data_IF_786160592973
#
_entry.id   IF_786160592973
#
_cell.length_a   1.000
_cell.length_b   1.000
_cell.length_c   1.000
_cell.angle_alpha   90.00
_cell.angle_beta   90.00
_cell.angle_gamma   90.00
#
_symmetry.space_group_name_H-M   'P 1'
#
loop_
_entity.id
_entity.type
_entity.pdbx_description
1 polymer ?
#
# COMPACT_ATOMS: atom_id res chain seq x y z
N UNK A 1 13.10 2.41 -7.66
CA UNK A 1 13.41 2.94 -5.96
C UNK A 1 14.58 2.21 -5.66
N UNK A 2 15.37 2.73 -4.49
CA UNK A 2 16.62 2.56 -3.95
C UNK A 2 15.99 1.87 -2.38
N UNK A 3 16.68 0.79 -2.82
CA UNK A 3 16.18 0.25 -0.90
C UNK A 3 17.67 -0.19 -0.40
N UNK A 4 17.62 0.03 1.08
CA UNK A 4 19.05 0.28 1.97
C UNK A 4 18.68 -0.49 2.74
N UNK A 5 19.79 -1.81 3.54
CA UNK A 5 19.70 -2.45 4.10
C UNK A 5 21.16 -2.11 5.31
N UNK A 6 21.05 -1.68 6.30
CA UNK A 6 22.37 -2.10 7.01
C UNK A 6 22.28 -2.34 8.59
N UNK A 7 23.22 -2.62 9.13
CA UNK A 7 23.83 -3.21 10.54
C UNK A 7 24.57 -3.28 11.21
N UNK A 8 24.79 -2.83 12.46
CA UNK A 8 25.71 -2.29 13.03
C UNK A 8 26.48 -3.48 13.67
N UNK A 9 26.13 -4.52 13.33
CA UNK A 9 26.70 -5.83 13.68
C UNK A 9 27.63 -5.95 12.65
N UNK A 10 28.78 -6.90 13.14
CA UNK A 10 29.88 -7.30 12.38
C UNK A 10 29.38 -8.33 10.86
N UNK A 11 28.53 -9.07 11.53
CA UNK A 11 28.05 -9.73 10.19
C UNK A 11 26.08 -9.89 10.27
N UNK A 12 25.43 -9.91 9.77
CA UNK A 12 24.06 -10.20 9.75
C UNK A 12 23.84 -11.09 8.63
N UNK A 13 22.96 -12.05 9.11
CA UNK A 13 22.11 -13.06 7.96
C UNK A 13 20.91 -12.46 7.88
N UNK A 14 19.84 -11.21 6.26
CA UNK A 14 19.24 -11.34 6.11
C UNK A 14 18.39 -12.36 5.23
N UNK A 15 17.30 -12.91 5.98
CA UNK A 15 16.28 -13.64 4.62
C UNK A 15 15.14 -12.38 4.16
N UNK A 16 15.15 -12.27 2.72
CA UNK A 16 14.09 -11.44 2.49
C UNK A 16 12.85 -12.19 1.33
N UNK A 17 11.60 -11.70 1.06
CA UNK A 17 10.39 -12.30 0.31
C UNK A 17 9.84 -10.85 0.09
N UNK A 18 9.81 -10.95 -1.75
CA UNK A 18 9.16 -9.75 -2.10
C UNK A 18 7.81 -10.54 -3.12
N UNK A 19 6.80 -10.06 -2.61
CA UNK A 19 5.57 -10.39 -2.71
C UNK A 19 4.69 -9.42 -3.27
N UNK A 20 4.22 -9.72 -4.21
CA UNK A 20 3.04 -9.20 -5.62
C UNK A 20 1.87 -9.69 -5.80
N UNK A 21 0.79 -8.88 -5.60
CA UNK A 21 -0.59 -9.35 -5.17
C UNK A 21 -0.37 -10.59 -4.24
N UNK A 22 -0.79 -12.26 -4.73
CA UNK A 22 -0.85 -13.20 -3.59
C UNK A 22 0.33 -13.77 -4.27
N UNK A 23 1.12 -13.23 -4.45
CA UNK A 23 2.44 -14.32 -5.40
C UNK A 23 3.55 -13.86 -5.11
N UNK A 24 4.71 -14.64 -4.44
CA UNK A 24 6.49 -14.68 -4.16
C UNK A 24 7.16 -14.33 -5.89
N UNK A 25 7.16 -13.03 -6.03
CA UNK A 25 7.99 -13.00 -7.02
C UNK A 25 9.63 -12.59 -7.13
N UNK A 26 10.20 -12.79 -5.78
CA UNK A 26 11.98 -13.19 -5.74
C UNK A 26 12.19 -13.67 -4.24
N UNK A 27 12.61 -14.47 -3.22
CA UNK A 27 13.09 -14.78 -2.10
C UNK A 27 14.56 -15.03 -2.65
N UNK A 28 15.28 -14.63 -1.38
CA UNK A 28 16.98 -14.89 -1.08
C UNK A 28 17.01 -14.41 0.55
N UNK A 29 18.61 -14.53 0.38
CA UNK A 29 19.38 -13.66 1.60
C UNK A 29 20.25 -12.87 1.23
N UNK A 30 20.46 -12.27 2.02
CA UNK A 30 21.97 -10.74 2.44
C UNK A 30 22.29 -10.83 3.45
N UNK A 31 23.81 -10.98 3.17
CA UNK A 31 24.78 -11.15 4.41
C UNK A 31 25.01 -9.65 4.63
N UNK A 32 25.16 -8.80 5.65
CA UNK A 32 25.57 -7.47 5.67
C UNK A 32 26.73 -7.54 6.58
N UNK A 33 27.66 -7.05 6.20
CA UNK A 33 29.17 -7.45 6.66
C UNK A 33 29.42 -5.90 7.59
N UNK A 34 28.48 -5.22 8.01
CA UNK A 34 29.08 -3.58 8.39
C UNK A 34 29.46 -2.79 7.71
N UNK A 35 28.83 -3.07 6.10
CA UNK A 35 28.18 -2.11 5.21
C UNK A 35 27.15 -1.95 4.75
N UNK A 36 26.50 -0.47 4.23
CA UNK A 36 25.20 -0.64 3.99
C UNK A 36 25.13 -1.49 2.42
N UNK A 37 24.15 -2.01 2.39
CA UNK A 37 24.03 -2.57 1.13
C UNK A 37 22.72 -2.19 0.45
N UNK A 38 23.03 -1.35 -0.64
CA UNK A 38 21.75 -1.02 -1.62
C UNK A 38 21.59 -1.54 -2.46
N UNK A 39 20.74 -2.01 -2.80
CA UNK A 39 19.64 -2.17 -4.04
C UNK A 39 18.51 -1.58 -4.73
N UNK A 40 18.45 -1.48 -5.86
CA UNK A 40 17.84 -0.91 -6.79
C UNK A 40 17.05 -1.73 -7.16
N UNK A 41 15.60 -1.49 -7.15
CA UNK A 41 14.46 -2.36 -7.54
C UNK A 41 13.66 -1.32 -8.48
N UNK A 42 13.55 -1.54 -9.78
CA UNK A 42 12.72 -1.21 -10.94
C UNK A 42 10.71 -1.76 -10.50
N UNK A 43 10.45 -0.86 -11.00
CA UNK A 43 8.88 -1.42 -10.41
C UNK A 43 8.55 -1.66 -12.07
N UNK A 44 7.43 -2.37 -12.47
CA UNK A 44 7.34 -2.97 -13.37
C UNK A 44 5.44 -2.56 -13.12
N UNK A 45 4.82 -2.46 -15.03
CA UNK A 45 3.57 -2.05 -14.60
C UNK A 45 2.71 -3.66 -14.40
N UNK A 46 3.20 -5.09 -14.03
CA UNK A 46 2.57 -5.66 -13.35
C UNK A 46 2.91 -6.34 -12.04
N UNK A 47 2.83 -5.25 -11.57
CA UNK A 47 3.73 -5.64 -9.96
C UNK A 47 1.90 -4.75 -9.28
N UNK A 48 1.21 -4.03 -10.21
CA UNK A 48 -0.06 -3.77 -10.27
C UNK A 48 0.10 -2.51 -8.65
N UNK A 49 -0.46 -2.48 -7.60
CA UNK A 49 -0.38 -1.33 -7.04
C UNK A 49 0.50 -0.89 -5.90
N UNK A 50 1.35 -2.39 -5.36
CA UNK A 50 2.05 -2.45 -4.96
C UNK A 50 2.76 -3.51 -4.77
N UNK A 51 4.18 -3.30 -4.10
CA UNK A 51 5.10 -4.45 -3.42
C UNK A 51 5.21 -4.76 -2.50
N UNK A 52 5.19 -6.11 -1.79
CA UNK A 52 5.68 -5.41 -0.08
C UNK A 52 6.58 -6.47 -0.16
N UNK A 53 7.89 -6.24 0.70
CA UNK A 53 9.11 -6.47 1.27
C UNK A 53 9.24 -7.19 2.37
N UNK A 54 9.05 -8.32 2.89
CA UNK A 54 9.55 -8.85 4.13
C UNK A 54 10.75 -9.28 3.98
N UNK A 55 11.67 -9.04 5.18
CA UNK A 55 12.77 -9.17 5.68
C UNK A 55 12.70 -10.19 7.35
N UNK A 56 13.72 -10.87 7.21
CA UNK A 56 13.53 -11.73 8.93
C UNK A 56 15.52 -11.93 8.56
N UNK A 57 15.83 -11.86 10.07
CA UNK A 57 16.70 -12.42 10.76
C UNK A 57 16.68 -12.61 12.09
N UNK A 58 17.77 -13.34 12.62
CA UNK A 58 18.03 -13.64 14.11
C UNK A 58 19.23 -13.01 14.40
N UNK A 59 19.15 -12.21 15.65
CA UNK A 59 20.23 -11.78 16.28
C UNK A 59 20.00 -12.30 18.14
N UNK A 60 20.86 -12.51 18.58
CA UNK A 60 21.20 -12.96 19.80
C UNK A 60 19.89 -13.94 20.82
N UNK A 61 19.84 -15.31 19.63
CA UNK A 61 18.38 -16.40 19.43
C UNK A 61 17.22 -16.07 19.49
N UNK A 62 16.81 -14.15 19.10
CA UNK A 62 15.52 -13.99 18.92
C UNK A 62 15.50 -13.17 17.18
N UNK A 63 14.20 -14.14 16.93
CA UNK A 63 14.01 -13.62 15.49
C UNK A 63 13.35 -12.52 15.27
N UNK A 64 13.64 -11.78 14.34
CA UNK A 64 13.17 -10.16 13.66
C UNK A 64 12.81 -10.00 12.73
N UNK A 65 11.52 -9.19 12.28
CA UNK A 65 10.85 -9.14 11.23
C UNK A 65 10.75 -7.94 10.94
N UNK A 66 10.74 -7.36 9.51
CA UNK A 66 10.47 -5.50 9.10
C UNK A 66 9.68 -6.25 7.62
N UNK A 67 8.98 -5.39 7.60
CA UNK A 67 8.30 -5.06 6.61
C UNK A 67 8.24 -3.58 5.86
N UNK A 68 8.21 -3.81 4.60
CA UNK A 68 7.87 -2.50 3.57
C UNK A 68 7.33 -2.71 2.56
N UNK A 69 6.09 -1.72 2.63
CA UNK A 69 5.17 -1.56 1.51
C UNK A 69 5.52 -0.67 0.17
N UNK A 70 6.38 -1.18 -1.02
CA UNK A 70 6.75 0.03 -1.85
C UNK A 70 5.34 0.29 -2.73
N UNK A 71 4.69 1.54 -2.92
CA UNK A 71 3.41 1.90 -3.42
C UNK A 71 3.53 2.41 -4.82
N UNK A 72 2.62 2.14 -6.01
CA UNK A 72 3.05 2.56 -7.36
C UNK A 72 2.62 4.45 -7.17
N UNK A 73 3.36 5.20 -7.68
CA UNK A 73 3.10 6.60 -7.82
C UNK A 73 1.70 6.29 -8.56
N UNK A 74 0.65 7.46 -7.63
CA UNK A 74 -0.88 7.59 -7.91
C UNK A 74 -0.97 9.04 -8.76
N UNK A 75 -1.03 8.84 -9.78
CA UNK A 75 -1.14 9.99 -10.34
C UNK A 75 -2.36 10.97 -9.99
N UNK A 76 -1.86 12.42 -10.01
CA UNK A 76 -3.31 13.13 -9.01
C UNK A 76 -4.31 13.43 -10.41
N UNK A 77 -5.45 12.44 -10.18
CA UNK A 77 -6.41 12.92 -11.09
C UNK A 77 -7.79 13.62 -10.68
N UNK A 78 -7.28 14.74 -9.73
CA UNK A 78 -7.89 15.60 -9.56
C UNK A 78 -8.88 16.66 -9.93
N UNK A 79 -9.56 16.60 -10.47
CA UNK A 79 -10.42 18.02 -11.67
C UNK A 79 -9.95 19.45 -10.73
N UNK A 80 -9.77 20.26 -11.36
CA UNK A 80 -9.22 21.76 -10.88
C UNK A 80 -10.83 22.33 -11.34
N UNK A 81 -11.95 23.09 -10.61
CA UNK A 81 -13.22 23.75 -10.78
C UNK A 81 -12.53 25.33 -10.10
N UNK A 82 -13.61 25.75 -11.46
CA UNK A 82 -13.21 27.23 -11.31
C UNK A 82 -14.51 27.61 -12.14
N UNK A 83 -15.46 28.56 -11.28
CA UNK A 83 -16.66 29.55 -11.74
C UNK A 83 -15.84 30.42 -12.79
N UNK A 84 -16.04 30.89 -13.79
CA UNK A 84 -15.63 32.25 -14.69
C UNK A 84 -16.93 33.07 -14.64
N UNK A 85 -18.48 32.48 -14.67
CA UNK A 85 -19.17 34.15 -13.80
C UNK A 85 -19.93 33.36 -13.01
N UNK A 86 -20.27 33.70 -11.65
CA UNK A 86 -20.57 33.61 -10.69
C UNK A 86 -21.57 34.17 -9.99
N UNK A 87 -22.44 34.54 -9.37
CA UNK A 87 -23.12 36.00 -8.78
C UNK A 87 -23.78 34.83 -7.20
N UNK A 88 -22.80 35.78 -5.93
CA UNK A 88 -23.65 34.92 -4.64
C UNK A 88 -24.29 35.52 -4.35
N UNK A 89 -25.26 36.26 -5.12
CA UNK A 89 -26.73 37.32 -4.28
C UNK A 89 -27.75 36.99 -5.61
N UNK A 90 -28.36 36.43 -5.43
CA UNK A 90 -29.84 36.30 -6.47
C UNK A 90 -31.18 37.08 -5.96
N UNK A 91 -31.75 37.67 -6.85
CA UNK A 91 -33.49 37.98 -6.51
C UNK A 91 -34.09 36.88 -6.58
N UNK A 92 -35.36 36.48 -5.90
CA UNK A 92 -36.03 35.69 -6.54
C UNK A 92 -37.46 35.86 -8.13
N UNK A 93 -36.82 34.90 -9.11
CA UNK A 93 -37.02 34.80 -10.11
C UNK A 93 -36.30 35.61 -10.97
N UNK A 94 -35.34 35.65 -10.39
CA UNK A 94 -34.21 36.07 -11.71
C UNK A 94 -33.49 34.83 -12.37
N UNK A 95 -33.86 35.38 -14.46
CA UNK A 95 -32.62 34.30 -14.65
C UNK A 95 -30.82 34.53 -13.97
N UNK A 96 -30.37 33.50 -14.42
CA UNK A 96 -28.87 33.50 -14.21
C UNK A 96 -28.50 32.36 -15.24
N UNK A 97 -27.22 32.83 -15.81
CA UNK A 97 -26.37 32.30 -16.37
C UNK A 97 -24.89 31.30 -15.82
N UNK A 98 -24.44 30.64 -14.94
CA UNK A 98 -22.91 30.04 -14.39
C UNK A 98 -22.41 29.46 -15.19
N UNK A 99 -20.86 29.69 -15.67
CA UNK A 99 -20.36 29.09 -15.94
C UNK A 99 -19.06 28.54 -14.90
N UNK A 100 -19.19 26.81 -15.59
CA UNK A 100 -18.21 26.11 -14.67
C UNK A 100 -17.15 25.70 -15.84
N UNK A 101 -15.61 25.96 -15.27
CA UNK A 101 -14.75 25.30 -16.36
C UNK A 101 -13.92 24.49 -14.97
N UNK A 102 -13.74 23.05 -16.21
CA UNK A 102 -13.23 21.74 -15.68
C UNK A 102 -12.05 21.46 -16.22
N UNK A 103 -10.91 21.48 -15.43
CA UNK A 103 -9.84 20.72 -16.47
C UNK A 103 -9.12 19.79 -15.04
N UNK A 104 -7.89 19.03 -16.03
CA UNK A 104 -7.04 18.34 -15.14
C UNK A 104 -6.00 19.39 -14.40
N UNK A 105 -5.51 18.36 -13.59
CA UNK A 105 -4.67 19.02 -12.81
C UNK A 105 -3.19 19.90 -13.74
N UNK A 106 -2.89 19.43 -14.72
CA UNK A 106 -1.77 20.44 -15.69
C UNK A 106 -2.98 21.37 -16.55
N UNK A 107 -4.08 21.74 -16.54
CA UNK A 107 -4.88 22.47 -16.90
C UNK A 107 -5.33 22.36 -18.35
N UNK A 108 -5.58 21.02 -18.76
CA UNK A 108 -5.63 20.29 -20.07
C UNK A 108 -7.52 20.59 -19.81
N UNK A 109 -8.38 20.59 -21.06
CA UNK A 109 -9.69 20.60 -20.70
C UNK A 109 -9.95 19.11 -20.88
N UNK A 110 -10.90 18.74 -20.02
CA UNK A 110 -11.16 17.46 -19.88
C UNK A 110 -12.86 17.07 -20.38
N UNK A 111 -13.12 15.56 -20.61
CA UNK A 111 -14.27 15.16 -20.01
C UNK A 111 -14.45 15.21 -18.87
N UNK A 112 -15.81 15.54 -18.34
CA UNK A 112 -16.15 15.47 -17.37
C UNK A 112 -17.93 15.44 -16.96
N UNK A 113 -18.38 14.64 -15.89
CA UNK A 113 -19.39 14.64 -15.45
C UNK A 113 -19.85 15.22 -14.22
N UNK A 114 -20.56 16.17 -14.25
CA UNK A 114 -20.94 17.66 -13.03
C UNK A 114 -22.53 17.25 -12.91
N UNK A 115 -22.39 16.82 -11.11
CA UNK A 115 -23.41 17.37 -10.46
C UNK A 115 -23.52 18.35 -10.05
N UNK A 116 -24.46 19.41 -10.52
CA UNK A 116 -24.51 20.42 -9.64
C UNK A 116 -25.82 20.92 -8.77
N UNK A 117 -25.54 21.41 -7.70
CA UNK A 117 -27.34 21.61 -6.96
C UNK A 117 -27.41 22.50 -6.45
N UNK A 118 -28.25 23.32 -6.55
CA UNK A 118 -28.31 24.72 -5.03
C UNK A 118 -29.41 24.75 -4.56
N UNK A 119 -29.30 25.22 -3.06
CA UNK A 119 -30.22 25.24 -2.29
C UNK A 119 -30.10 26.70 -1.52
N UNK A 120 -31.47 27.95 -0.66
CA UNK A 120 -30.97 28.31 0.41
C UNK A 120 -30.58 28.09 0.94
N UNK A 121 -29.48 29.51 1.28
CA UNK A 121 -28.42 28.97 1.98
C UNK A 121 -29.03 29.42 3.51
N UNK A 122 -30.16 29.90 3.93
CA UNK A 122 -30.61 30.25 5.13
C UNK A 122 -31.18 28.41 5.98
N UNK A 123 -31.50 27.63 5.35
CA UNK A 123 -31.09 26.07 5.48
C UNK A 123 -30.46 26.10 6.15
N UNK A 124 -29.22 26.36 5.69
CA UNK A 124 -27.96 26.27 7.05
C UNK A 124 -28.53 26.50 8.49
N UNK A 125 -28.93 27.51 8.81
CA UNK A 125 -29.50 27.71 10.20
C UNK A 125 -30.30 26.76 10.56
N UNK A 126 -31.09 26.23 10.19
CA UNK A 126 -31.68 24.74 10.81
C UNK A 126 -30.71 23.53 10.68
N UNK A 127 -30.63 23.00 9.67
CA UNK A 127 -29.62 22.15 9.50
C UNK A 127 -28.38 22.16 8.53
N UNK A 128 -27.07 22.63 9.22
CA UNK A 128 -25.91 21.88 7.73
C UNK A 128 -25.85 20.77 7.65
N UNK A 129 -25.69 20.92 6.27
CA UNK A 129 -25.64 19.37 5.42
C UNK A 129 -23.56 20.00 4.61
N UNK A 130 -22.98 18.84 5.07
CA UNK A 130 -21.96 18.47 4.38
C UNK A 130 -22.13 17.70 2.99
N UNK A 131 -21.74 18.13 1.58
CA UNK A 131 -21.95 17.71 0.70
C UNK A 131 -20.13 17.49 0.06
N UNK A 132 -20.24 16.09 1.04
CA UNK A 132 -18.71 15.18 0.27
C UNK A 132 -18.88 14.31 0.18
N UNK A 133 -18.77 14.44 -1.57
CA UNK A 133 -18.23 13.00 -2.21
C UNK A 133 -16.92 12.40 -2.12
N UNK A 134 -17.02 11.17 -1.50
CA UNK A 134 -15.73 10.59 -1.25
C UNK A 134 -15.89 9.67 -1.92
N UNK A 135 -14.57 9.58 -3.27
CA UNK A 135 -14.51 8.39 -4.09
C UNK A 135 -13.30 8.30 -3.46
N UNK A 136 -13.64 6.72 -2.90
CA UNK A 136 -11.97 6.14 -2.36
C UNK A 136 -11.65 5.19 -3.03
N UNK A 137 -10.12 5.74 -3.31
CA UNK A 137 -9.05 4.84 -4.02
C UNK A 137 -8.93 3.57 -3.34
N UNK A 138 -9.25 2.55 -4.03
CA UNK A 138 -9.07 1.34 -2.77
C UNK A 138 -7.64 0.31 -4.21
N UNK A 139 -6.35 0.52 -3.29
CA UNK A 139 -5.28 0.07 -3.76
C UNK A 139 -5.39 -1.39 -3.32
N UNK A 140 -5.05 -2.58 -3.84
CA UNK A 140 -4.55 -3.34 -3.99
C UNK A 140 -3.41 -4.02 -3.30
N UNK A 141 -3.23 -4.10 -1.71
CA UNK A 141 -1.97 -4.14 -1.32
C UNK A 141 -1.86 -6.13 -1.30
N UNK A 142 -0.65 -6.27 -0.95
CA UNK A 142 0.10 -7.66 -1.21
C UNK A 142 -0.01 -7.66 0.38
N UNK A 143 -0.34 -9.20 0.80
CA UNK A 143 -0.18 -9.40 2.16
C UNK A 143 0.84 -10.74 2.23
N UNK A 144 1.42 -10.82 3.50
CA UNK A 144 2.55 -11.20 3.73
C UNK A 144 3.02 -11.13 4.81
N UNK A 145 3.77 -11.68 5.97
CA UNK A 145 4.48 -11.95 7.10
C UNK A 145 5.49 -13.47 6.76
N UNK A 146 6.63 -13.06 7.39
CA UNK A 146 7.26 -13.70 8.41
C UNK A 146 6.98 -14.08 9.50
N UNK A 147 6.25 -15.54 10.27
CA UNK A 147 5.78 -15.73 11.70
C UNK A 147 6.73 -16.58 12.41
N UNK A 148 7.45 -16.55 13.06
CA UNK A 148 8.37 -17.75 13.94
C UNK A 148 7.50 -18.83 14.82
N UNK A 149 5.90 -18.21 15.40
CA UNK A 149 5.26 -18.97 15.84
C UNK A 149 4.78 -19.93 14.67
N UNK A 150 4.33 -20.20 13.72
CA UNK A 150 4.44 -21.14 13.15
C UNK A 150 5.36 -22.22 12.50
N UNK A 151 6.03 -21.62 12.78
CA UNK A 151 7.10 -22.85 12.39
C UNK A 151 7.77 -23.85 13.78
N UNK A 152 7.18 -23.33 14.94
CA UNK A 152 7.07 -24.11 16.11
C UNK A 152 6.04 -24.67 16.01
N UNK A 153 4.73 -24.12 15.63
CA UNK A 153 3.47 -25.04 15.57
C UNK A 153 3.63 -26.16 13.91
N UNK A 154 4.48 -26.63 13.97
CA UNK A 154 4.48 -27.98 12.95
C UNK A 154 3.59 -28.87 13.84
N UNK A 155 2.27 -29.06 13.55
CA UNK A 155 1.94 -30.64 13.76
C UNK A 155 2.19 -31.51 13.29
N UNK A 156 3.01 -32.00 13.22
CA UNK A 156 3.26 -33.27 12.51
C UNK A 156 1.49 -34.35 12.48
N UNK A 157 0.69 -34.15 11.86
CA UNK A 157 -0.54 -35.09 11.67
C UNK A 157 0.35 -36.56 11.00
N UNK A 158 0.76 -36.98 11.52
CA UNK A 158 1.37 -38.56 11.35
C UNK A 158 2.35 -39.32 11.88
N UNK A 159 2.03 -40.81 12.08
CA UNK A 159 2.81 -41.21 12.83
C UNK A 159 4.02 -41.36 12.11
N UNK A 160 4.90 -40.74 12.45
CA UNK A 160 6.52 -41.11 11.79
C UNK A 160 6.85 -42.10 12.39
N UNK A 161 7.06 -43.18 11.03
CA UNK A 161 7.94 -44.46 12.13
C UNK A 161 8.98 -44.51 12.81
N UNK A 162 9.03 -44.16 14.28
CA UNK A 162 10.03 -43.62 15.25
C UNK A 162 10.50 -45.40 15.54
N UNK A 163 11.59 -45.48 14.71
CA UNK A 163 12.02 -47.27 15.20
C UNK A 163 12.81 -46.66 16.73
N UNK A 164 12.07 -47.02 17.74
CA UNK A 164 12.71 -46.76 19.50
C UNK A 164 14.23 -47.29 19.36
N UNK A 165 15.20 -45.86 19.89
CA UNK A 165 16.93 -46.22 19.87
C UNK A 165 16.78 -47.48 20.10
N UNK A 166 16.55 -48.18 21.09
CA UNK A 166 16.74 -49.79 21.59
C UNK A 166 16.89 -50.65 20.42
N UNK A 167 16.45 -50.34 19.03
CA UNK A 167 16.32 -51.47 17.67
C UNK A 167 17.20 -50.65 17.12
N UNK A 168 17.81 -49.75 17.31
CA UNK A 168 19.19 -49.12 16.51
C UNK A 168 20.41 -49.77 16.99
N UNK A 169 20.86 -49.80 17.97
CA UNK A 169 21.82 -50.67 18.38
C UNK A 169 21.71 -52.31 19.06
N UNK A 170 21.18 -53.15 17.76
CA UNK A 170 21.57 -54.15 17.99
C UNK A 170 21.20 -54.72 16.56
N UNK A 171 21.69 -53.70 15.40
CA UNK A 171 21.75 -53.89 13.92
C UNK A 171 23.04 -53.39 13.83
#
# INVERSE_FOLDING_TARGET
VYIQLGSSDAEQHVVYTAIVKDSVIESGSIDLKGELYTRRLTYKPEYGDAILLCYAWVKDGICYTHQATIKRPIEDTRLKTQWTTFRDRLKPGQKEEWTLHVSSPDGKAVKAQVMATMYDKSLDMISRYDWRLRLPLYLSLPYGSWNEQRLRDINCFGELPFKPLAERMLD
#
